data_IF_103296309866
#
_entry.id   IF_103296309866
#
_cell.length_a   1.000
_cell.length_b   1.000
_cell.length_c   1.000
_cell.angle_alpha   90.00
_cell.angle_beta   90.00
_cell.angle_gamma   90.00
#
_symmetry.space_group_name_H-M   'P 1'
#
loop_
_entity.id
_entity.type
_entity.pdbx_description
1 polymer ?
#
# COMPACT_ATOMS: atom_id res chain seq x y z
N UNK A 1 -11.41 -2.62 54.74
CA UNK A 1 -11.97 -1.84 53.64
C UNK A 1 -11.50 -1.24 52.85
N UNK A 2 -11.10 -1.61 51.88
CA UNK A 2 -10.19 -1.65 50.30
C UNK A 2 -11.24 -1.03 49.60
N UNK A 3 -10.61 0.87 49.42
CA UNK A 3 -11.31 1.34 48.42
C UNK A 3 -10.43 2.85 48.18
N UNK A 4 -8.90 2.37 48.07
CA UNK A 4 -8.38 3.62 48.24
C UNK A 4 -7.11 3.48 47.31
N UNK A 5 -6.85 2.34 46.93
CA UNK A 5 -5.82 2.08 45.78
C UNK A 5 -5.88 1.92 44.53
N UNK A 6 -7.07 2.06 43.96
CA UNK A 6 -7.41 1.61 42.79
C UNK A 6 -7.69 2.87 41.95
N UNK A 7 -7.77 4.13 42.20
CA UNK A 7 -8.17 4.96 41.44
C UNK A 7 -7.15 5.77 40.88
N UNK A 8 -5.69 5.62 41.31
CA UNK A 8 -4.48 6.27 41.25
C UNK A 8 -4.02 5.73 40.13
N UNK A 9 -4.03 4.07 39.61
CA UNK A 9 -3.50 3.30 38.94
C UNK A 9 -4.59 3.87 37.19
N UNK A 10 -5.56 3.64 37.82
CA UNK A 10 -6.52 3.67 36.47
C UNK A 10 -6.33 5.14 35.73
N UNK A 11 -6.31 6.29 36.64
CA UNK A 11 -6.43 7.83 35.85
C UNK A 11 -4.46 7.23 35.32
N UNK A 12 -3.71 7.25 35.66
CA UNK A 12 -1.80 6.87 34.99
C UNK A 12 -2.53 6.07 33.71
N UNK A 13 -3.83 4.93 33.48
CA UNK A 13 -3.48 4.20 32.77
C UNK A 13 -4.52 4.64 31.68
N UNK A 14 -5.36 5.30 32.06
CA UNK A 14 -5.91 6.25 31.07
C UNK A 14 -5.03 7.88 30.32
N UNK A 15 -4.34 8.55 30.75
CA UNK A 15 -3.55 9.67 30.58
C UNK A 15 -2.50 8.45 29.12
N UNK A 16 -2.04 7.76 29.68
CA UNK A 16 -1.12 6.77 28.97
C UNK A 16 -1.71 6.17 27.41
N UNK A 17 -2.52 5.95 27.88
CA UNK A 17 -3.43 5.66 26.61
C UNK A 17 -4.06 7.09 25.41
N UNK A 18 -4.55 7.71 26.15
CA UNK A 18 -5.06 9.30 25.33
C UNK A 18 -3.50 9.38 24.51
N UNK A 19 -2.29 9.49 25.55
CA UNK A 19 -1.15 10.45 24.44
C UNK A 19 -0.92 9.30 23.66
N UNK A 20 -0.87 7.98 23.80
CA UNK A 20 -0.81 6.69 22.77
C UNK A 20 -1.60 7.12 21.49
N UNK A 21 -3.14 7.44 21.96
CA UNK A 21 -4.05 7.34 20.90
C UNK A 21 -3.79 8.95 20.15
N UNK A 22 -3.02 10.12 20.73
CA UNK A 22 -2.98 11.38 20.19
C UNK A 22 -1.93 10.91 19.32
N UNK A 23 -1.07 10.47 19.03
CA UNK A 23 0.20 10.25 18.33
C UNK A 23 -0.29 9.59 17.13
N UNK A 24 -1.50 8.71 17.04
CA UNK A 24 -1.67 7.77 16.11
C UNK A 24 -2.60 8.66 14.82
N UNK A 25 -2.55 9.82 15.16
CA UNK A 25 -3.45 10.08 13.76
C UNK A 25 -1.96 10.86 12.99
N UNK A 26 -1.19 10.08 12.95
CA UNK A 26 -0.53 10.25 12.05
C UNK A 26 -0.75 10.10 10.64
N UNK A 27 -0.94 11.11 10.02
CA UNK A 27 -1.08 11.53 8.27
C UNK A 27 -1.03 10.10 8.01
N UNK A 28 -1.68 9.02 7.39
CA UNK A 28 -0.92 8.24 6.14
C UNK A 28 -0.93 9.43 5.04
N UNK A 29 -0.11 10.22 4.92
CA UNK A 29 -0.19 10.65 3.36
C UNK A 29 0.04 9.17 2.80
N UNK A 30 -0.82 8.70 2.00
CA UNK A 30 -1.02 7.86 1.14
C UNK A 30 -0.24 8.79 0.18
N UNK A 31 1.12 8.23 0.17
CA UNK A 31 2.25 8.79 -0.53
C UNK A 31 1.89 8.84 -1.98
N UNK A 32 1.82 10.01 -2.32
CA UNK A 32 0.91 9.77 -3.77
C UNK A 32 2.54 9.38 -5.02
N UNK A 33 2.35 8.43 -4.86
CA UNK A 33 2.77 7.36 -5.90
C UNK A 33 2.51 8.50 -7.64
N UNK A 34 3.98 9.33 -7.49
CA UNK A 34 4.13 10.52 -8.62
C UNK A 34 3.77 9.09 -9.78
N UNK A 35 2.58 9.20 -10.88
CA UNK A 35 2.16 8.56 -11.79
C UNK A 35 3.15 8.74 -12.74
N UNK A 36 4.47 7.70 -13.35
CA UNK A 36 5.08 7.66 -14.17
C UNK A 36 4.48 6.38 -15.31
N UNK A 37 4.59 7.34 -16.43
CA UNK A 37 3.97 6.28 -17.42
C UNK A 37 5.10 5.64 -18.13
N UNK A 38 4.16 4.09 -18.19
CA UNK A 38 5.34 3.05 -18.57
C UNK A 38 5.94 2.20 -17.21
N UNK A 39 5.85 2.84 -15.92
CA UNK A 39 6.36 2.34 -14.75
C UNK A 39 5.82 0.85 -14.73
N UNK A 40 7.60 0.43 -14.37
CA UNK A 40 7.30 -1.54 -14.12
C UNK A 40 6.74 -1.46 -13.01
N UNK A 41 5.43 -1.79 -12.31
CA UNK A 41 5.27 -2.65 -11.31
C UNK A 41 5.95 -3.97 -10.97
N UNK A 42 5.68 -5.21 -11.48
CA UNK A 42 7.10 -5.88 -10.92
C UNK A 42 7.98 -6.69 -12.07
N UNK A 43 8.54 -7.25 -12.27
CA UNK A 43 9.33 -8.04 -12.96
C UNK A 43 9.67 -9.51 -12.38
N UNK A 44 9.21 -10.42 -13.12
CA UNK A 44 9.35 -11.74 -12.44
C UNK A 44 10.29 -13.03 -13.12
N UNK A 45 10.56 -13.06 -12.93
CA UNK A 45 11.92 -13.93 -13.85
C UNK A 45 12.06 -15.38 -12.71
N UNK A 46 10.59 -15.97 -13.46
CA UNK A 46 10.97 -17.50 -13.16
C UNK A 46 10.11 -18.52 -14.35
N UNK A 47 11.29 -19.41 -14.59
CA UNK A 47 11.57 -20.05 -15.65
C UNK A 47 10.61 -21.69 -15.86
N UNK A 48 9.45 -21.60 -14.63
CA UNK A 48 8.68 -22.84 -14.82
C UNK A 48 7.08 -22.01 -15.14
N UNK A 49 6.62 -21.13 -14.40
CA UNK A 49 5.60 -20.63 -15.30
C UNK A 49 6.16 -18.87 -15.70
N UNK A 50 5.81 -18.85 -16.89
CA UNK A 50 5.90 -17.54 -17.84
C UNK A 50 4.21 -17.17 -17.68
N UNK A 51 3.69 -16.65 -16.62
CA UNK A 51 2.53 -16.82 -16.24
C UNK A 51 1.99 -15.17 -16.67
N UNK A 52 2.49 -14.12 -17.86
CA UNK A 52 2.10 -12.88 -18.17
C UNK A 52 0.72 -12.87 -18.35
N UNK A 53 -0.01 -12.19 -17.24
CA UNK A 53 -1.41 -11.99 -17.65
C UNK A 53 -1.65 -10.31 -17.41
N UNK A 54 -2.74 -9.91 -18.80
CA UNK A 54 -2.54 -8.89 -19.45
C UNK A 54 -3.49 -8.24 -17.87
N UNK A 55 -4.68 -9.53 -17.75
CA UNK A 55 -5.85 -8.74 -16.82
C UNK A 55 -4.76 -8.64 -15.55
N UNK A 56 -4.23 -10.00 -14.70
CA UNK A 56 -3.47 -9.50 -13.62
C UNK A 56 -2.41 -8.13 -13.34
N UNK A 57 -1.99 -8.20 -14.26
CA UNK A 57 -1.27 -6.58 -14.37
C UNK A 57 -2.10 -5.67 -14.71
N UNK A 58 -3.37 -5.11 -15.25
CA UNK A 58 -3.92 -4.15 -15.21
C UNK A 58 -4.80 -3.47 -13.70
N UNK A 59 -5.65 -5.11 -13.16
CA UNK A 59 -5.92 -5.57 -11.88
C UNK A 59 -4.84 -4.49 -10.54
N UNK A 60 -3.29 -4.98 -11.20
CA UNK A 60 -2.77 -4.66 -9.70
C UNK A 60 -2.56 -3.22 -10.13
N UNK A 61 -2.17 -2.84 -11.28
CA UNK A 61 -2.61 -1.33 -11.65
C UNK A 61 -3.17 -0.38 -11.28
N UNK A 62 -4.00 -1.07 -11.41
CA UNK A 62 -5.62 -0.05 -11.44
C UNK A 62 -5.88 0.13 -9.58
N UNK A 63 -5.34 -1.44 -8.90
CA UNK A 63 -5.77 -1.21 -7.65
C UNK A 63 -4.56 -0.59 -6.72
N UNK A 64 -3.60 0.07 -7.40
CA UNK A 64 -2.32 1.35 -7.20
C UNK A 64 -3.42 2.69 -6.58
N UNK A 65 -4.39 2.96 -7.34
CA UNK A 65 -4.81 4.22 -7.64
C UNK A 65 -4.09 5.54 -8.56
N UNK A 66 -2.94 4.88 -8.81
CA UNK A 66 -2.67 5.82 -10.03
C UNK A 66 -2.62 5.91 -11.02
N UNK A 67 -2.99 4.32 -11.64
CA UNK A 67 -3.20 3.62 -13.17
C UNK A 67 -4.09 3.49 -13.41
N UNK A 68 -4.84 3.46 -14.37
CA UNK A 68 -6.36 2.83 -15.18
C UNK A 68 -5.85 1.74 -15.81
N UNK A 69 -4.48 1.35 -16.51
CA UNK A 69 -4.06 0.29 -17.21
C UNK A 69 -3.21 -0.26 -17.17
N UNK A 70 -2.70 -1.68 -17.57
CA UNK A 70 -0.99 -2.45 -17.21
C UNK A 70 -1.56 -3.12 -18.22
N UNK A 71 0.17 -3.24 -18.79
CA UNK A 71 0.51 -4.52 -19.76
C UNK A 71 1.61 -5.34 -18.96
N UNK A 72 1.05 -6.66 -19.53
CA UNK A 72 2.08 -7.64 -19.50
C UNK A 72 3.12 -7.74 -20.36
N UNK A 73 4.34 -8.21 -20.29
CA UNK A 73 5.20 -7.94 -21.82
C UNK A 73 6.31 -9.40 -21.50
N UNK A 74 6.56 -9.99 -22.23
CA UNK A 74 7.64 -11.40 -21.70
C UNK A 74 9.25 -10.49 -22.67
N UNK A 75 10.09 -9.62 -21.57
CA UNK A 75 11.47 -9.35 -21.55
C UNK A 75 12.41 -10.82 -21.54
N UNK A 76 13.42 -10.97 -22.39
CA UNK A 76 14.24 -11.83 -22.13
C UNK A 76 13.71 -13.09 -20.54
N UNK A 77 12.65 -13.62 -21.02
CA UNK A 77 12.42 -14.63 -20.07
C UNK A 77 11.98 -14.24 -18.88
N UNK A 78 11.64 -12.77 -18.69
CA UNK A 78 11.38 -12.07 -17.78
C UNK A 78 9.81 -11.82 -18.02
N UNK A 79 8.67 -11.83 -17.13
CA UNK A 79 7.44 -11.43 -17.14
C UNK A 79 7.22 -10.12 -16.22
N UNK A 80 7.20 -9.14 -17.06
CA UNK A 80 7.46 -7.31 -16.77
C UNK A 80 5.82 -6.78 -16.92
N UNK A 81 5.37 -6.54 -15.81
CA UNK A 81 3.85 -5.43 -15.56
C UNK A 81 4.65 -4.37 -15.91
N UNK A 82 3.68 -3.38 -16.58
CA UNK A 82 3.94 -2.05 -16.70
C UNK A 82 2.43 -1.72 -16.91
N UNK A 83 2.61 -0.79 -15.70
CA UNK A 83 1.16 0.74 -15.76
C UNK A 83 1.55 1.49 -16.30
N UNK A 84 0.22 2.46 -17.23
CA UNK A 84 0.17 3.06 -18.34
C UNK A 84 -1.36 3.87 -17.79
N UNK A 85 -1.52 4.60 -18.80
CA UNK A 85 -2.53 5.87 -18.16
C UNK A 85 -3.00 6.18 -16.92
N UNK A 86 -2.07 7.30 -16.68
CA UNK A 86 -1.95 7.65 -15.63
C UNK A 86 -3.44 8.91 -15.16
N UNK A 87 -3.45 8.07 -14.24
CA UNK A 87 -4.88 9.18 -13.38
C UNK A 87 -4.09 10.33 -12.96
N UNK A 88 -5.35 11.48 -13.95
CA UNK A 88 -4.91 12.69 -12.93
C UNK A 88 -5.50 12.90 -11.50
N UNK A 89 -4.51 13.05 -10.59
CA UNK A 89 -5.00 13.65 -9.66
C UNK A 89 -5.49 14.58 -9.57
N UNK A 90 -6.85 14.85 -9.53
CA UNK A 90 -7.19 16.40 -9.88
C UNK A 90 -7.49 16.65 -8.29
#
# INVERSE_FOLDING_TARGET
MAKAANDFGFITCLVIFLVLTGISNGMRMTQKVSCTEGRTLWARRHLKFLYCSSTLCEDNCINTGAYRNGTCDIENEVAICRCHSCKKMI
#
